data_IF_602900258765
#
_entry.id   IF_602900258765
#
_cell.length_a   1.000
_cell.length_b   1.000
_cell.length_c   1.000
_cell.angle_alpha   90.00
_cell.angle_beta   90.00
_cell.angle_gamma   90.00
#
_symmetry.space_group_name_H-M   'P 1'
#
loop_
_entity.id
_entity.type
_entity.pdbx_description
1 polymer ?
#
# COMPACT_ATOMS: atom_id res chain seq x y z
N UNK A 1 0.34 -3.43 -18.66
CA UNK A 1 -0.28 -4.49 -17.69
C UNK A 1 -0.11 -3.17 -16.44
N UNK A 2 -0.98 -3.48 -15.37
CA UNK A 2 -1.10 -3.12 -14.33
C UNK A 2 -0.88 -4.11 -13.16
N UNK A 3 0.42 -4.03 -12.27
CA UNK A 3 0.35 -4.89 -11.30
C UNK A 3 1.11 -4.78 -9.80
N UNK A 4 0.77 -4.46 -8.89
CA UNK A 4 1.24 -4.49 -7.67
C UNK A 4 0.27 -5.21 -6.58
N UNK A 5 1.59 -6.19 -5.48
CA UNK A 5 0.95 -7.03 -4.30
C UNK A 5 1.50 -6.42 -3.25
N UNK A 6 1.21 -6.20 -2.55
CA UNK A 6 1.85 -5.60 -0.65
C UNK A 6 2.20 -7.08 -0.33
N UNK A 7 1.91 -7.97 -0.45
CA UNK A 7 2.40 -9.32 -0.10
C UNK A 7 4.13 -9.75 -0.53
N UNK A 8 4.46 -9.05 -1.68
CA UNK A 8 5.75 -9.49 -1.98
C UNK A 8 6.66 -8.56 -1.78
N UNK A 9 7.37 -8.47 -0.98
CA UNK A 9 8.65 -7.67 -0.61
C UNK A 9 9.50 -6.88 -1.77
N UNK A 10 9.23 -7.23 -2.58
CA UNK A 10 9.79 -6.83 -3.92
C UNK A 10 9.06 -5.71 -4.51
N UNK A 11 7.80 -5.15 -4.01
CA UNK A 11 6.70 -4.54 -4.27
C UNK A 11 6.42 -3.14 -2.41
N UNK A 12 6.88 -4.12 -2.02
CA UNK A 12 6.63 -3.12 -0.66
C UNK A 12 7.71 -3.70 0.64
N UNK A 13 8.62 -2.89 0.94
CA UNK A 13 9.29 -2.89 2.06
C UNK A 13 9.62 -1.37 3.23
N UNK A 14 9.27 -2.27 4.52
CA UNK A 14 9.07 -3.25 4.76
C UNK A 14 7.69 -4.06 4.64
N UNK A 15 7.73 -5.21 4.80
CA UNK A 15 6.45 -5.96 5.12
C UNK A 15 5.27 -5.85 6.32
N UNK A 16 4.47 -5.80 6.51
CA UNK A 16 3.65 -5.23 7.01
C UNK A 16 3.62 -4.14 8.13
N UNK A 17 3.82 -3.96 9.11
CA UNK A 17 3.26 -2.58 9.70
C UNK A 17 4.60 -1.93 9.49
N UNK A 18 4.75 -0.47 10.20
CA UNK A 18 6.00 0.19 9.73
C UNK A 18 6.22 1.36 11.00
N UNK A 19 7.27 0.68 11.79
CA UNK A 19 7.67 1.81 12.53
C UNK A 19 7.77 3.62 12.59
N UNK A 20 7.07 4.26 13.44
CA UNK A 20 7.94 5.89 13.36
C UNK A 20 9.21 5.63 13.27
N UNK A 21 9.64 7.02 12.38
CA UNK A 21 11.26 7.05 12.03
C UNK A 21 11.89 6.05 10.80
N UNK A 22 10.55 5.14 10.37
CA UNK A 22 11.12 4.18 9.01
C UNK A 22 10.13 4.75 7.97
N UNK A 23 10.53 4.72 6.93
CA UNK A 23 10.21 5.12 5.84
C UNK A 23 9.56 3.47 4.73
N UNK A 24 8.41 3.81 3.86
CA UNK A 24 8.27 2.67 2.91
C UNK A 24 8.68 2.63 1.79
N UNK A 25 9.09 1.65 0.94
CA UNK A 25 9.75 1.85 -0.41
C UNK A 25 8.29 1.15 -0.88
N UNK A 26 7.97 1.31 -2.11
CA UNK A 26 6.76 1.07 -3.03
C UNK A 26 7.05 0.89 -4.52
N UNK A 27 7.35 -0.25 -5.02
CA UNK A 27 7.02 -0.66 -6.28
C UNK A 27 5.92 -0.92 -7.01
N UNK A 28 5.60 -0.23 -8.28
CA UNK A 28 4.32 -0.57 -9.16
C UNK A 28 4.68 -0.84 -10.07
N UNK A 29 4.34 -1.91 -10.90
CA UNK A 29 4.71 -2.69 -12.47
C UNK A 29 3.48 -2.28 -13.24
N UNK A 30 4.10 -1.09 -14.66
CA UNK A 30 3.35 -0.52 -15.25
C UNK A 30 4.25 -0.46 -17.03
N UNK A 31 3.58 -1.36 -17.65
CA UNK A 31 4.22 -1.66 -18.77
C UNK A 31 3.87 -0.35 -20.22
N UNK A 32 3.61 0.38 -19.88
CA UNK A 32 2.78 1.33 -20.75
C UNK A 32 3.56 2.21 -20.91
N UNK A 33 4.42 2.92 -21.92
CA UNK A 33 5.21 3.86 -22.13
C UNK A 33 4.72 4.99 -21.88
N UNK A 34 3.70 5.71 -22.07
CA UNK A 34 2.66 7.11 -21.59
C UNK A 34 2.05 7.04 -20.54
N UNK A 35 2.65 6.63 -19.42
CA UNK A 35 1.95 6.42 -18.03
C UNK A 35 2.48 7.15 -16.82
N UNK A 36 1.67 8.40 -16.47
CA UNK A 36 2.09 8.89 -14.66
C UNK A 36 1.41 7.66 -13.80
N UNK A 37 2.37 7.75 -12.57
CA UNK A 37 1.80 6.85 -11.12
C UNK A 37 2.07 7.64 -10.37
N UNK A 38 1.05 7.95 -9.41
CA UNK A 38 1.53 8.55 -8.20
C UNK A 38 0.73 7.59 -7.15
N UNK A 39 1.36 7.78 -6.19
CA UNK A 39 0.54 7.25 -4.76
C UNK A 39 0.05 8.18 -4.27
N UNK A 40 -1.32 7.89 -3.72
CA UNK A 40 -1.78 8.53 -2.90
C UNK A 40 -1.89 7.95 -1.55
N UNK A 41 -2.28 8.33 -0.44
CA UNK A 41 -2.11 8.72 0.82
C UNK A 41 -2.57 8.92 1.54
N UNK A 42 -3.52 8.65 2.63
CA UNK A 42 -4.41 8.94 3.76
C UNK A 42 -4.30 8.54 5.00
N UNK A 43 -3.90 9.72 5.76
CA UNK A 43 -4.49 9.06 7.18
C UNK A 43 -5.74 8.86 7.30
N UNK A 44 -5.86 8.17 8.14
CA UNK A 44 -7.42 8.35 8.73
C UNK A 44 -7.75 9.12 9.27
N UNK A 45 -9.22 9.42 8.97
CA UNK A 45 -9.83 11.06 9.47
C UNK A 45 -8.72 12.48 9.41
N UNK A 46 -7.69 11.87 8.27
CA UNK A 46 -6.49 13.01 8.18
C UNK A 46 -6.25 13.47 6.67
N UNK A 47 -5.03 14.16 6.69
CA UNK A 47 -4.75 14.73 5.63
C UNK A 47 -4.46 14.20 4.39
N UNK A 48 -4.29 14.25 2.96
CA UNK A 48 -4.19 13.35 2.27
C UNK A 48 -3.06 13.82 1.50
N UNK A 49 -1.88 13.37 1.54
CA UNK A 49 -0.85 13.21 0.61
C UNK A 49 -0.85 12.33 -1.13
N UNK A 50 0.06 13.06 -1.85
CA UNK A 50 0.34 12.78 -3.19
C UNK A 50 1.93 12.62 -3.62
N UNK A 51 2.46 11.38 -4.03
CA UNK A 51 3.62 11.10 -4.18
C UNK A 51 3.76 10.42 -5.60
N UNK A 52 4.63 11.54 -6.34
CA UNK A 52 4.65 11.33 -7.62
C UNK A 52 5.86 9.89 -7.99
N UNK A 53 5.42 8.82 -8.53
CA UNK A 53 6.68 7.84 -8.68
C UNK A 53 7.47 8.28 -10.09
N UNK A 54 8.71 8.01 -9.49
CA UNK A 54 9.90 7.72 -10.70
C UNK A 54 10.16 6.50 -11.05
N UNK A 55 10.32 6.14 -12.78
CA UNK A 55 10.69 4.81 -12.95
C UNK A 55 12.49 4.41 -12.34
N UNK A 56 12.39 3.43 -12.24
CA UNK A 56 13.78 2.88 -12.03
C UNK A 56 14.58 2.50 -13.47
N UNK A 57 15.66 1.67 -12.80
CA UNK A 57 16.17 1.38 -13.80
C UNK A 57 15.94 -0.40 -14.30
N UNK A 58 15.46 -0.77 -13.46
CA UNK A 58 14.41 -2.34 -13.49
C UNK A 58 12.76 -1.82 -14.36
N UNK A 59 12.99 -0.84 -14.66
CA UNK A 59 11.44 -0.53 -15.29
C UNK A 59 9.94 -0.08 -14.65
N UNK A 60 10.24 -0.36 -13.11
CA UNK A 60 9.29 -0.25 -11.96
C UNK A 60 9.01 1.29 -11.70
N UNK A 61 7.88 1.60 -12.25
CA UNK A 61 7.56 3.11 -10.70
C UNK A 61 7.98 2.45 -9.11
N UNK A 62 8.73 3.68 -8.58
CA UNK A 62 9.59 3.76 -7.45
C UNK A 62 9.36 4.64 -6.53
N UNK A 63 8.94 4.34 -5.17
CA UNK A 63 8.55 6.10 -4.19
C UNK A 63 8.58 5.27 -3.13
N UNK A 64 9.49 6.21 -2.35
CA UNK A 64 10.12 6.35 -0.88
C UNK A 64 9.25 6.88 0.21
N UNK A 65 8.57 6.88 1.14
CA UNK A 65 7.62 7.63 1.61
C UNK A 65 8.21 7.22 3.15
N UNK A 66 8.68 9.05 3.93
CA UNK A 66 9.09 8.71 5.28
C UNK A 66 7.73 8.70 6.25
N UNK A 67 7.96 7.87 6.96
CA UNK A 67 6.74 8.45 8.80
C UNK A 67 7.17 8.86 9.68
N UNK A 68 8.37 10.12 9.78
CA UNK A 68 9.08 10.66 10.96
C UNK A 68 8.04 10.99 12.41
N UNK A 69 6.87 11.03 12.45
CA UNK A 69 5.93 11.63 13.76
C UNK A 69 5.08 10.88 13.57
N UNK A 70 4.45 10.95 12.94
CA UNK A 70 2.70 10.05 13.04
C UNK A 70 2.32 8.77 13.05
N UNK A 71 2.26 8.30 14.24
CA UNK A 71 1.40 7.07 14.44
C UNK A 71 0.40 6.69 13.96
N UNK A 72 -0.13 5.84 13.61
CA UNK A 72 -1.83 5.59 12.77
C UNK A 72 -2.03 4.59 12.05
N UNK A 73 -3.17 4.50 11.49
CA UNK A 73 -3.70 4.05 10.20
C UNK A 73 -4.18 4.88 9.19
N UNK A 74 -2.95 4.43 8.08
CA UNK A 74 -2.78 5.19 6.59
C UNK A 74 -3.93 4.31 5.24
N UNK A 75 -3.97 4.57 4.75
CA UNK A 75 -4.82 4.16 3.46
C UNK A 75 -4.17 4.50 2.22
N UNK A 76 -3.60 4.03 1.22
CA UNK A 76 -2.69 4.28 0.25
C UNK A 76 -3.41 3.22 -1.02
N UNK A 77 -3.73 3.91 -2.23
CA UNK A 77 -3.95 3.50 -4.00
C UNK A 77 -3.03 4.32 -4.32
N UNK A 78 -2.78 3.56 -5.90
CA UNK A 78 -2.21 4.08 -7.48
C UNK A 78 -3.44 5.10 -7.88
N UNK A 79 -2.97 6.22 -8.38
CA UNK A 79 -3.60 7.13 -9.25
C UNK A 79 -2.59 6.80 -10.57
N UNK A 80 -3.41 6.67 -11.68
CA UNK A 80 -2.59 6.13 -13.09
C UNK A 80 -3.41 7.11 -14.12
N UNK A 81 -2.33 7.94 -14.71
CA UNK A 81 -2.48 8.81 -15.75
C UNK A 81 -2.43 8.32 -17.14
N UNK A 82 -3.28 7.49 -18.21
CA UNK A 82 -3.04 7.47 -19.37
C UNK A 82 -3.08 8.56 -20.52
N UNK A 83 -2.17 8.54 -21.44
CA UNK A 83 -1.86 9.34 -22.36
C UNK A 83 -0.91 10.44 -22.36
N UNK A 84 -1.67 11.00 -23.53
CA UNK A 84 -1.15 12.56 -23.97
C UNK A 84 -1.98 13.64 -23.47
N UNK A 85 -1.10 14.92 -23.38
CA UNK A 85 -1.90 16.01 -22.75
C UNK A 85 -3.21 16.16 -23.16
N UNK A 86 -3.88 15.70 -24.64
CA UNK A 86 -5.10 15.90 -24.93
C UNK A 86 -6.15 14.92 -24.69
N UNK A 87 -5.90 13.53 -24.11
CA UNK A 87 -6.55 12.50 -24.05
C UNK A 87 -5.82 11.94 -22.83
N UNK A 88 -6.27 12.55 -21.53
CA UNK A 88 -5.84 11.70 -20.18
C UNK A 88 -6.66 10.89 -19.76
N UNK A 89 -6.79 9.88 -19.35
CA UNK A 89 -7.46 8.58 -18.95
C UNK A 89 -7.55 7.96 -17.58
N UNK A 90 -7.57 8.51 -16.54
CA UNK A 90 -7.49 8.68 -15.13
C UNK A 90 -7.89 7.29 -15.04
N UNK A 91 -7.38 6.00 -14.33
CA UNK A 91 -7.78 5.17 -13.67
C UNK A 91 -6.76 4.82 -12.09
N UNK A 92 -7.40 3.60 -11.53
CA UNK A 92 -7.05 4.00 -10.11
C UNK A 92 -6.77 2.19 -9.77
N UNK A 93 -5.59 2.01 -8.86
CA UNK A 93 -5.10 0.63 -8.37
C UNK A 93 -5.58 0.45 -6.96
N UNK A 94 -6.04 -0.71 -6.44
CA UNK A 94 -7.04 -0.63 -5.21
C UNK A 94 -6.43 -2.07 -5.23
N UNK A 95 -6.76 -2.30 -3.80
CA UNK A 95 -6.60 -3.43 -2.91
C UNK A 95 -8.29 -4.32 -3.62
N UNK A 96 -7.81 -5.54 -3.64
CA UNK A 96 -9.00 -6.86 -4.07
C UNK A 96 -10.15 -6.72 -2.64
N UNK A 97 -9.69 -6.35 -1.51
CA UNK A 97 -10.50 -6.93 -0.35
C UNK A 97 -10.19 -7.98 0.27
N UNK A 98 -9.48 -9.07 -0.11
CA UNK A 98 -9.32 -10.34 0.48
C UNK A 98 -7.69 -10.05 0.76
N UNK A 99 -6.72 -8.86 0.25
CA UNK A 99 -5.45 -8.79 0.39
C UNK A 99 -5.06 -9.31 -0.66
N UNK A 100 -3.37 -8.94 -0.68
CA UNK A 100 -2.36 -9.74 -1.37
C UNK A 100 -3.12 -8.58 -3.08
N UNK A 101 -2.77 -9.18 -4.56
CA UNK A 101 -2.84 -8.61 -5.71
C UNK A 101 -4.06 -7.86 -5.55
N UNK A 102 -3.68 -6.69 -6.41
CA UNK A 102 -5.02 -5.40 -6.33
C UNK A 102 -5.61 -5.58 -7.90
N UNK A 103 -6.74 -4.93 -7.75
CA UNK A 103 -7.84 -4.20 -9.18
C UNK A 103 -7.53 -3.24 -9.65
N UNK A 104 -7.92 -2.78 -10.71
CA UNK A 104 -8.57 -1.40 -11.48
C UNK A 104 -9.42 -1.40 -11.73
N UNK A 105 -9.50 0.14 -11.21
CA UNK A 105 -10.58 0.96 -10.93
C UNK A 105 -11.16 2.27 -12.16
N UNK A 106 -11.58 2.10 -12.58
CA UNK A 106 -12.23 3.42 -13.36
C UNK A 106 -12.68 4.85 -12.57
N UNK A 107 -13.27 4.34 -11.46
CA UNK A 107 -13.54 5.84 -10.79
C UNK A 107 -13.36 5.48 -9.10
N UNK A 108 -12.39 6.60 -9.08
CA UNK A 108 -12.10 6.79 -7.46
C UNK A 108 -12.48 6.35 -6.48
N UNK A 109 -14.30 6.14 -6.10
CA UNK A 109 -15.14 6.23 -5.11
C UNK A 109 -15.05 4.78 -5.06
N UNK A 110 -14.92 3.92 -5.86
CA UNK A 110 -15.22 2.42 -5.67
C UNK A 110 -13.84 1.73 -5.43
N UNK A 111 -12.89 2.70 -5.47
CA UNK A 111 -11.79 2.03 -4.82
C UNK A 111 -11.58 1.66 -3.60
N UNK A 112 -10.70 0.45 -3.44
CA UNK A 112 -10.80 -0.23 -1.83
C UNK A 112 -9.31 -0.26 -1.59
N UNK A 113 -8.77 0.97 -0.59
CA UNK A 113 -7.51 1.49 -0.85
C UNK A 113 -6.77 -0.40 0.38
N UNK A 114 -5.54 0.12 0.15
CA UNK A 114 -4.55 -0.08 0.84
C UNK A 114 -4.38 -0.29 2.68
N UNK A 115 -4.48 -0.80 3.63
CA UNK A 115 -4.11 -0.52 4.72
C UNK A 115 -2.66 -1.08 4.82
N UNK A 116 -2.00 0.69 6.03
CA UNK A 116 -1.00 0.41 6.42
C UNK A 116 -1.22 1.28 7.87
N UNK A 117 -0.75 0.38 9.04
CA UNK A 117 -0.44 0.41 10.08
C UNK A 117 0.61 1.02 10.40
N UNK A 118 1.03 2.58 10.59
CA UNK A 118 2.38 2.99 11.26
C UNK A 118 2.11 3.05 12.90
N UNK A 119 3.28 2.24 13.56
CA UNK A 119 3.16 1.77 15.11
C UNK A 119 4.67 2.91 15.67
N UNK A 120 4.35 3.65 16.97
CA UNK A 120 5.34 3.92 17.72
C UNK A 120 5.98 3.14 18.46
N UNK A 121 5.39 2.08 19.10
CA UNK A 121 6.09 1.53 20.23
C UNK A 121 6.01 0.17 19.65
N UNK A 122 6.69 -0.96 20.31
CA UNK A 122 6.75 -2.53 19.71
C UNK A 122 6.23 -2.83 21.04
N UNK A 123 5.13 -3.68 20.95
CA UNK A 123 4.16 -4.29 22.08
C UNK A 123 4.53 -5.61 22.10
N UNK A 124 5.95 -5.76 22.94
CA UNK A 124 6.03 -7.47 22.56
C UNK A 124 5.11 -8.34 23.23
N UNK A 125 4.78 -9.49 22.35
CA UNK A 125 3.49 -10.74 22.99
C UNK A 125 4.39 -11.02 24.07
N UNK A 126 3.29 -11.14 25.45
CA UNK A 126 4.28 -11.81 26.95
C UNK A 126 5.28 -13.33 26.21
N UNK A 127 5.63 -13.55 26.78
CA UNK A 127 6.49 -14.96 26.45
C UNK A 127 6.12 -16.18 26.23
N UNK A 128 4.52 -16.25 27.22
CA UNK A 128 3.90 -17.78 27.63
C UNK A 128 2.96 -17.55 26.21
N UNK A 129 2.30 -16.31 25.64
CA UNK A 129 1.55 -16.25 24.30
C UNK A 129 2.66 -16.67 23.23
N UNK A 130 4.20 -16.38 22.95
CA UNK A 130 4.66 -16.53 21.63
C UNK A 130 5.10 -18.33 21.93
N UNK A 131 5.28 -19.19 23.36
CA UNK A 131 5.78 -20.53 23.26
C UNK A 131 4.25 -21.42 23.05
N UNK A 132 3.09 -20.36 23.89
CA UNK A 132 1.83 -21.55 24.05
C UNK A 132 1.60 -21.94 22.29
N UNK A 133 1.02 -23.32 22.80
CA UNK A 133 -0.24 -23.92 21.33
C UNK A 133 -1.05 -24.37 21.86
N UNK A 134 -1.98 -22.93 21.22
CA UNK A 134 -3.47 -22.68 21.21
C UNK A 134 -4.25 -24.15 20.22
N UNK A 135 -5.20 -24.27 21.05
CA UNK A 135 -6.11 -25.97 20.64
C UNK A 135 -7.29 -25.17 20.36
N UNK A 136 -8.03 -24.72 19.74
CA UNK A 136 -9.74 -24.53 19.42
C UNK A 136 -10.77 -25.43 19.44
N UNK A 137 -11.18 -25.57 20.77
CA UNK A 137 -12.70 -26.47 20.55
C UNK A 137 -14.01 -25.50 20.44
N UNK A 138 -14.67 -26.12 20.06
CA UNK A 138 -16.35 -25.64 19.03
C UNK A 138 -17.14 -26.51 20.30
N UNK A 139 -17.78 -25.16 21.09
CA UNK A 139 -18.94 -25.64 22.23
C UNK A 139 -20.05 -25.55 21.37
N UNK A 140 -20.83 -26.70 20.56
CA UNK A 140 -22.38 -26.86 20.11
C UNK A 140 -23.38 -26.61 21.86
N UNK A 141 -24.14 -25.46 21.79
CA UNK A 141 -24.70 -25.02 22.82
C UNK A 141 -26.59 -25.27 22.15
#
# INVERSE_FOLDING_TARGET
MYYYNPWNLDYKQPFGAVKVGQAILLKFDANQTQVEVKCIIRRDFGKRYEFLMSRDESGFFTVTIPFDENAGLYFYYFEILEGSDWEQNKRFYGSSGIGGEGLLYTNENDIKPYQLTVFEKEDKAPAWYRDAVFTRFFLIV
#
